data_IF_107139503646
#
_entry.id   IF_107139503646
#
_cell.length_a   1.000
_cell.length_b   1.000
_cell.length_c   1.000
_cell.angle_alpha   90.00
_cell.angle_beta   90.00
_cell.angle_gamma   90.00
#
_symmetry.space_group_name_H-M   'P 1'
#
loop_
_entity.id
_entity.type
_entity.pdbx_description
1 polymer ?
#
# COMPACT_ATOMS: atom_id res chain seq x y z
N UNK A 1 5.62 -24.66 -83.57
CA UNK A 1 5.74 -24.74 -82.16
C UNK A 1 6.18 -24.56 -81.14
N UNK A 2 5.78 -23.14 -80.46
CA UNK A 2 6.81 -22.29 -79.64
C UNK A 2 6.73 -22.72 -78.28
N UNK A 3 8.66 -22.56 -78.29
CA UNK A 3 8.66 -22.86 -76.83
C UNK A 3 7.97 -21.41 -75.74
N UNK A 4 7.25 -21.69 -74.94
CA UNK A 4 6.90 -20.47 -73.36
C UNK A 4 7.74 -20.49 -72.87
N UNK A 5 8.42 -19.20 -72.27
CA UNK A 5 9.65 -19.24 -71.59
C UNK A 5 8.55 -18.55 -70.13
N UNK A 6 8.73 -19.52 -68.99
CA UNK A 6 7.88 -18.97 -67.65
C UNK A 6 8.60 -18.02 -66.96
N UNK A 7 7.79 -17.17 -66.32
CA UNK A 7 8.17 -15.79 -65.45
C UNK A 7 8.23 -16.24 -64.55
N UNK A 8 9.78 -15.36 -63.52
CA UNK A 8 10.15 -16.39 -62.24
C UNK A 8 9.53 -15.44 -61.34
N UNK A 9 8.65 -15.86 -60.16
CA UNK A 9 8.09 -15.26 -59.15
C UNK A 9 8.40 -13.99 -58.71
N UNK A 10 7.85 -12.71 -58.71
CA UNK A 10 8.25 -11.71 -58.40
C UNK A 10 7.93 -10.85 -56.68
N UNK A 11 8.91 -12.19 -55.93
CA UNK A 11 9.18 -11.41 -54.71
C UNK A 11 10.51 -10.42 -54.17
N UNK A 12 10.65 -9.48 -55.08
CA UNK A 12 11.57 -8.35 -55.10
C UNK A 12 11.16 -7.00 -54.76
N UNK A 13 9.32 -7.05 -55.44
CA UNK A 13 8.57 -5.35 -54.99
C UNK A 13 7.78 -5.51 -53.67
N UNK A 14 8.65 -5.87 -52.60
CA UNK A 14 8.27 -5.08 -51.44
C UNK A 14 8.42 -3.45 -51.62
N UNK A 15 7.24 -2.68 -51.75
CA UNK A 15 7.15 -1.54 -51.76
C UNK A 15 7.72 -1.15 -50.21
N UNK A 16 8.98 -0.47 -50.03
CA UNK A 16 8.71 0.19 -48.92
C UNK A 16 8.17 1.42 -48.72
N UNK A 17 6.83 0.64 -47.61
CA UNK A 17 6.14 2.04 -47.76
C UNK A 17 6.63 2.92 -46.96
N UNK A 18 6.96 3.91 -47.37
CA UNK A 18 7.77 5.52 -47.03
C UNK A 18 6.71 5.85 -45.59
N UNK A 19 6.40 5.32 -44.84
CA UNK A 19 5.51 5.61 -43.95
C UNK A 19 6.04 7.21 -43.21
N UNK A 20 5.06 8.19 -43.14
CA UNK A 20 5.25 9.54 -43.37
C UNK A 20 6.18 9.69 -41.51
N UNK A 21 7.65 10.18 -41.51
CA UNK A 21 8.09 10.82 -40.49
C UNK A 21 7.56 11.61 -39.67
N UNK A 22 6.72 10.99 -38.64
CA UNK A 22 5.60 11.33 -37.68
C UNK A 22 4.24 10.63 -37.28
N UNK A 23 4.23 9.63 -37.48
CA UNK A 23 3.18 8.98 -37.23
C UNK A 23 3.52 8.10 -35.99
N UNK A 24 4.52 7.42 -35.66
CA UNK A 24 5.34 7.25 -34.63
C UNK A 24 5.08 8.08 -32.94
N UNK A 25 5.66 9.46 -33.78
CA UNK A 25 5.23 10.60 -33.05
C UNK A 25 3.67 10.83 -32.56
N UNK A 26 2.70 10.83 -33.13
CA UNK A 26 1.46 10.63 -32.96
C UNK A 26 0.61 9.44 -32.23
N UNK A 27 1.34 8.16 -31.96
CA UNK A 27 0.79 7.19 -31.60
C UNK A 27 1.27 7.33 -29.89
N UNK A 28 2.92 7.90 -29.95
CA UNK A 28 3.83 7.88 -28.78
C UNK A 28 2.74 9.26 -27.86
N UNK A 29 2.21 10.55 -28.77
CA UNK A 29 1.60 11.43 -27.85
C UNK A 29 -0.08 10.44 -27.56
N UNK A 30 -0.47 10.32 -28.73
CA UNK A 30 -2.01 9.49 -28.44
C UNK A 30 -1.79 8.86 -26.77
N UNK A 31 -0.82 8.12 -27.00
CA UNK A 31 -0.67 6.91 -25.77
C UNK A 31 -0.11 7.36 -24.36
N UNK A 32 0.86 8.83 -24.15
CA UNK A 32 1.17 9.62 -23.48
C UNK A 32 -0.15 10.12 -22.91
N UNK A 33 -0.81 11.20 -23.69
CA UNK A 33 -2.60 11.78 -23.44
C UNK A 33 -3.50 10.79 -22.65
N UNK A 34 -3.70 9.40 -23.01
CA UNK A 34 -4.09 8.65 -22.15
C UNK A 34 -3.56 7.92 -21.32
N UNK A 35 -2.43 8.38 -20.98
CA UNK A 35 -2.00 7.77 -19.50
C UNK A 35 -2.72 8.52 -18.57
N UNK A 36 -3.68 7.59 -17.94
CA UNK A 36 -4.17 8.21 -16.55
C UNK A 36 -3.31 9.27 -15.96
N UNK A 37 -3.55 10.22 -14.95
CA UNK A 37 -2.74 11.56 -14.56
C UNK A 37 -1.85 10.88 -13.50
N UNK A 38 -1.11 10.89 -13.54
CA UNK A 38 -0.20 10.12 -12.82
C UNK A 38 -0.34 10.87 -11.56
N UNK A 39 -1.11 10.54 -10.70
CA UNK A 39 -1.29 11.56 -9.44
C UNK A 39 0.11 11.47 -8.86
N UNK A 40 0.58 13.14 -8.96
CA UNK A 40 2.29 13.16 -8.11
C UNK A 40 1.60 13.34 -6.57
N UNK A 41 0.96 12.53 -5.91
CA UNK A 41 1.00 12.70 -4.90
C UNK A 41 2.11 12.56 -3.92
N UNK A 42 2.81 11.99 -4.43
CA UNK A 42 4.16 10.67 -4.12
C UNK A 42 4.90 11.39 -3.83
N UNK A 43 5.52 12.90 -4.10
CA UNK A 43 6.96 13.52 -3.41
C UNK A 43 6.62 14.76 -2.75
N UNK A 44 5.87 14.39 -1.87
CA UNK A 44 5.83 16.22 -0.98
C UNK A 44 6.56 15.22 0.35
N UNK A 45 7.90 16.00 0.92
CA UNK A 45 8.76 15.62 2.04
C UNK A 45 7.73 15.09 3.22
N UNK A 46 8.02 13.96 3.62
CA UNK A 46 6.93 13.70 5.04
C UNK A 46 6.49 14.83 5.75
N UNK A 47 7.54 16.10 6.06
CA UNK A 47 7.26 16.98 6.91
C UNK A 47 6.15 17.86 6.44
N UNK A 48 5.90 17.76 5.13
CA UNK A 48 4.69 18.74 4.56
C UNK A 48 3.68 18.38 4.79
N UNK A 49 3.86 17.04 4.44
CA UNK A 49 2.43 16.18 4.54
C UNK A 49 1.73 16.25 5.97
N UNK A 50 2.83 16.47 6.53
CA UNK A 50 2.79 16.38 8.59
C UNK A 50 2.24 17.52 8.65
N UNK A 51 2.90 18.77 8.16
CA UNK A 51 2.06 19.96 8.43
C UNK A 51 0.89 21.00 7.96
N UNK A 52 0.61 20.03 6.72
CA UNK A 52 -0.49 20.17 6.26
C UNK A 52 -1.50 19.49 6.93
N UNK A 53 -1.59 17.88 7.27
CA UNK A 53 -2.46 17.98 8.40
C UNK A 53 -2.93 18.21 9.50
N UNK A 54 -1.59 18.93 10.38
CA UNK A 54 -1.41 19.38 11.51
C UNK A 54 -2.13 20.78 11.15
N UNK A 55 -1.95 21.23 10.34
CA UNK A 55 -3.11 22.72 9.86
C UNK A 55 -4.74 22.62 9.57
N UNK A 56 -5.08 21.47 8.55
CA UNK A 56 -6.11 20.91 8.66
C UNK A 56 -6.72 20.16 9.38
N UNK A 57 -6.73 19.13 10.00
CA UNK A 57 -6.97 18.84 10.36
C UNK A 57 -7.25 18.69 12.24
N UNK A 58 -5.74 18.55 12.55
CA UNK A 58 -5.10 18.53 13.96
C UNK A 58 -6.25 19.64 14.57
N UNK A 59 -5.51 20.88 13.99
CA UNK A 59 -6.47 22.15 14.67
C UNK A 59 -7.99 22.09 15.12
N UNK A 60 -8.30 21.45 14.24
CA UNK A 60 -10.23 21.65 14.56
C UNK A 60 -10.33 20.14 15.36
N UNK A 61 -9.74 19.33 15.56
CA UNK A 61 -10.06 17.84 16.55
C UNK A 61 -10.39 18.57 18.13
N UNK A 62 -11.37 18.16 18.53
CA UNK A 62 -11.98 18.60 19.87
C UNK A 62 -10.94 17.84 21.07
N UNK A 63 -10.23 18.07 21.17
CA UNK A 63 -8.93 18.24 22.45
C UNK A 63 -10.05 16.60 23.00
N UNK A 64 -9.85 15.28 23.25
CA UNK A 64 -9.97 14.38 24.22
C UNK A 64 -10.08 14.43 25.63
N UNK A 65 -11.51 15.29 25.86
CA UNK A 65 -12.28 15.88 26.97
C UNK A 65 -12.58 14.51 28.13
N UNK A 66 -12.51 13.40 27.57
CA UNK A 66 -13.29 12.07 29.27
C UNK A 66 -11.88 10.72 28.63
N UNK A 67 -12.14 10.03 29.39
CA UNK A 67 -11.28 8.53 29.23
C UNK A 67 -11.95 7.88 28.57
N UNK A 68 -12.89 8.23 28.17
CA UNK A 68 -13.91 7.12 27.24
C UNK A 68 -13.44 7.50 25.52
N UNK A 69 -13.23 8.62 25.51
CA UNK A 69 -12.64 9.34 24.37
C UNK A 69 -11.93 8.33 23.41
N UNK A 70 -12.42 7.90 22.28
CA UNK A 70 -11.52 6.61 21.82
C UNK A 70 -11.43 5.56 21.79
N UNK A 71 -12.68 5.11 23.11
CA UNK A 71 -13.00 3.88 23.26
C UNK A 71 -14.68 3.45 23.81
N UNK A 72 -15.57 4.87 22.62
CA UNK A 72 -16.95 4.78 22.48
C UNK A 72 -17.38 4.26 21.01
N UNK A 73 -18.29 3.19 20.82
CA UNK A 73 -18.91 3.36 19.77
C UNK A 73 -20.30 3.08 19.76
N UNK A 74 -20.97 3.85 18.56
CA UNK A 74 -22.52 4.13 18.78
C UNK A 74 -23.27 2.73 18.00
N UNK A 75 -24.17 2.33 18.77
CA UNK A 75 -24.80 1.21 18.45
C UNK A 75 -25.98 1.86 17.29
N UNK A 76 -25.81 1.18 16.02
CA UNK A 76 -26.52 1.51 14.82
C UNK A 76 -27.87 0.74 14.73
N UNK A 77 -29.01 1.33 14.70
CA UNK A 77 -29.89 0.84 14.10
C UNK A 77 -30.55 -0.99 15.18
N UNK A 78 -30.24 -0.48 16.81
CA UNK A 78 -30.16 -1.54 17.97
C UNK A 78 -29.33 -2.74 17.33
N UNK A 79 -28.32 -2.98 16.20
CA UNK A 79 -26.99 -4.36 16.18
C UNK A 79 -26.01 -3.32 17.45
N UNK A 80 -26.36 -4.21 18.27
CA UNK A 80 -25.35 -4.06 19.49
C UNK A 80 -24.09 -5.02 19.52
N UNK A 81 -24.70 -6.19 18.74
CA UNK A 81 -23.36 -7.24 18.50
C UNK A 81 -22.52 -6.97 17.59
N UNK A 82 -22.75 -6.15 16.66
CA UNK A 82 -21.53 -5.36 15.60
C UNK A 82 -20.70 -4.37 17.03
N UNK A 83 -21.62 -2.98 17.66
CA UNK A 83 -20.80 -2.70 18.11
C UNK A 83 -20.20 -2.91 18.78
N UNK A 84 -20.62 -3.91 19.68
CA UNK A 84 -19.21 -4.53 20.63
C UNK A 84 -18.23 -5.44 20.09
N UNK A 85 -18.18 -5.78 18.61
CA UNK A 85 -17.15 -6.65 17.75
C UNK A 85 -16.51 -5.26 17.76
N UNK A 86 -16.67 -4.34 17.41
CA UNK A 86 -16.08 -3.25 16.74
C UNK A 86 -14.94 -2.63 18.06
N UNK A 87 -16.31 -2.03 18.83
CA UNK A 87 -15.44 -1.93 20.78
C UNK A 87 -14.03 -2.62 21.16
N UNK A 88 -14.44 -4.23 20.88
CA UNK A 88 -13.38 -5.29 21.06
C UNK A 88 -12.07 -5.06 20.43
N UNK A 89 -12.07 -4.83 18.65
CA UNK A 89 -11.26 -4.28 17.56
C UNK A 89 -10.23 -2.88 18.62
N UNK A 90 -11.62 -1.91 18.49
CA UNK A 90 -10.65 -0.68 19.39
C UNK A 90 -9.73 -0.65 20.74
N UNK A 91 -10.21 -1.13 21.14
CA UNK A 91 -9.56 -1.72 22.76
C UNK A 91 -8.42 -2.68 22.61
N UNK A 92 -8.22 -3.70 21.72
CA UNK A 92 -7.38 -4.77 21.57
C UNK A 92 -6.32 -3.78 20.88
N UNK A 93 -6.70 -2.70 19.42
CA UNK A 93 -5.69 -1.73 18.91
C UNK A 93 -4.61 -0.67 20.06
N UNK A 94 -5.38 -0.51 20.85
CA UNK A 94 -5.60 0.56 21.69
C UNK A 94 -4.49 0.05 23.23
N UNK A 95 -4.42 -1.27 23.29
CA UNK A 95 -3.72 -2.10 24.01
C UNK A 95 -3.97 -2.08 25.55
N UNK A 96 -5.26 -1.70 25.36
CA UNK A 96 -6.37 -1.11 26.93
C UNK A 96 -6.14 -2.52 28.12
N UNK A 97 -6.95 -3.64 27.69
CA UNK A 97 -6.52 -4.64 27.97
C UNK A 97 -5.18 -5.02 28.41
N UNK A 98 -4.06 -5.58 27.89
CA UNK A 98 -3.00 -6.48 28.21
C UNK A 98 -1.88 -4.85 28.71
N UNK A 99 -2.06 -3.45 28.71
CA UNK A 99 -1.63 -2.54 29.30
C UNK A 99 -2.41 -2.90 30.88
N UNK A 100 -4.04 -2.89 31.23
CA UNK A 100 -4.84 -3.24 32.60
C UNK A 100 -3.93 -4.47 33.74
N UNK A 101 -3.91 -5.39 32.79
CA UNK A 101 -3.29 -6.19 33.31
C UNK A 101 -1.68 -6.55 34.36
N UNK A 102 -0.94 -5.64 32.88
CA UNK A 102 0.59 -5.50 33.39
C UNK A 102 0.60 -4.46 34.98
N UNK A 103 -0.47 -3.65 34.57
CA UNK A 103 -0.36 -2.52 35.53
C UNK A 103 -1.26 -2.69 36.65
N UNK A 104 -1.31 -4.09 36.94
CA UNK A 104 -2.02 -4.52 37.95
C UNK A 104 -1.18 -4.61 39.30
N UNK A 105 0.22 -4.63 38.67
CA UNK A 105 1.18 -4.96 39.51
C UNK A 105 2.29 -3.80 39.28
N UNK A 106 3.45 -3.64 40.18
CA UNK A 106 4.60 -2.77 39.84
C UNK A 106 5.87 -3.44 39.19
N UNK A 107 5.95 -3.12 37.96
CA UNK A 107 7.22 -3.77 37.65
C UNK A 107 8.27 -3.06 37.55
N UNK A 108 9.43 -3.72 37.82
CA UNK A 108 10.52 -3.15 38.21
C UNK A 108 11.48 -2.44 37.01
N UNK A 109 12.33 -0.87 36.97
CA UNK A 109 12.44 -0.62 35.69
C UNK A 109 13.57 -1.44 35.26
N UNK A 110 14.38 -2.00 35.63
CA UNK A 110 15.03 -2.67 34.50
C UNK A 110 14.46 -3.82 33.96
N UNK A 111 13.70 -4.84 34.17
CA UNK A 111 12.52 -5.47 33.77
C UNK A 111 12.18 -5.06 32.76
N UNK A 112 11.09 -3.91 32.96
CA UNK A 112 10.39 -3.55 31.86
C UNK A 112 11.20 -3.07 30.77
N UNK A 113 12.35 -2.00 30.76
CA UNK A 113 13.60 -2.21 30.19
C UNK A 113 13.92 -3.19 28.89
N UNK A 114 14.22 -4.16 29.71
CA UNK A 114 14.43 -5.38 29.23
C UNK A 114 13.04 -6.60 28.30
N UNK A 115 11.95 -6.62 28.76
CA UNK A 115 10.73 -6.56 28.28
C UNK A 115 10.47 -5.68 27.04
N UNK A 116 10.33 -4.77 26.91
CA UNK A 116 10.34 -3.58 25.58
C UNK A 116 11.46 -3.83 25.03
N UNK A 117 12.98 -4.20 25.15
CA UNK A 117 13.83 -4.51 24.13
C UNK A 117 13.54 -5.86 23.46
N UNK A 118 13.23 -7.02 24.19
CA UNK A 118 12.92 -8.33 23.88
C UNK A 118 11.45 -8.07 22.67
N UNK A 119 10.54 -7.64 23.33
CA UNK A 119 9.27 -7.46 22.48
C UNK A 119 9.65 -6.34 21.07
N UNK A 120 10.57 -5.13 21.31
CA UNK A 120 10.65 -4.74 19.64
C UNK A 120 11.79 -5.58 19.01
N UNK A 121 12.71 -6.06 19.38
CA UNK A 121 13.57 -7.59 19.30
C UNK A 121 12.56 -8.50 18.13
N UNK A 122 11.53 -9.03 18.94
CA UNK A 122 10.78 -10.26 18.41
C UNK A 122 9.52 -9.37 17.43
N UNK A 123 9.32 -8.03 17.46
CA UNK A 123 8.74 -7.47 16.06
C UNK A 123 9.28 -7.48 15.30
N UNK A 124 11.10 -7.02 14.95
CA UNK A 124 11.60 -6.85 13.88
C UNK A 124 12.08 -8.06 13.40
N UNK A 125 12.27 -8.68 14.39
CA UNK A 125 12.15 -9.86 13.85
C UNK A 125 11.30 -11.03 12.88
N UNK A 126 10.15 -11.27 13.53
CA UNK A 126 8.35 -11.54 12.70
C UNK A 126 8.54 -10.91 11.31
N UNK A 127 8.90 -9.39 11.36
CA UNK A 127 8.47 -8.46 10.05
C UNK A 127 9.79 -9.23 9.14
N UNK A 128 11.18 -8.93 9.31
CA UNK A 128 11.88 -9.61 8.63
C UNK A 128 11.92 -10.93 8.27
N UNK A 129 11.37 -11.78 9.16
CA UNK A 129 11.19 -13.40 8.35
C UNK A 129 9.43 -13.40 7.13
N UNK A 130 8.54 -12.26 7.94
CA UNK A 130 7.54 -11.97 6.70
C UNK A 130 8.08 -11.29 5.48
N UNK A 131 9.19 -11.14 5.65
CA UNK A 131 9.23 -10.52 4.14
C UNK A 131 10.00 -11.49 3.33
N UNK A 132 11.02 -11.81 3.92
CA UNK A 132 11.92 -13.21 3.60
C UNK A 132 10.74 -13.96 3.26
N UNK A 133 10.02 -14.59 4.00
CA UNK A 133 8.57 -15.29 3.20
C UNK A 133 7.69 -15.43 2.14
N UNK A 134 7.59 -14.01 1.93
CA UNK A 134 6.99 -13.63 0.95
C UNK A 134 7.61 -13.73 -0.35
N UNK A 135 8.96 -13.06 -0.43
CA UNK A 135 9.86 -13.79 -1.34
C UNK A 135 10.24 -15.05 -2.08
N UNK A 136 9.92 -15.89 -0.98
CA UNK A 136 10.39 -17.40 -1.27
C UNK A 136 8.82 -17.72 -1.66
N UNK A 137 7.64 -16.92 -1.60
CA UNK A 137 6.56 -17.42 -2.15
C UNK A 137 6.42 -16.52 -3.44
N UNK A 138 6.68 -15.85 -4.03
CA UNK A 138 6.72 -14.60 -4.71
C UNK A 138 7.56 -15.84 -5.65
N UNK A 139 9.20 -16.09 -5.62
CA UNK A 139 10.11 -16.96 -6.71
C UNK A 139 9.08 -18.72 -6.90
N UNK A 140 8.11 -18.98 -5.53
CA UNK A 140 7.84 -19.87 -6.20
C UNK A 140 6.65 -19.70 -6.95
N UNK A 141 5.89 -18.95 -7.19
CA UNK A 141 4.64 -18.26 -7.69
C UNK A 141 4.93 -18.13 -8.89
N UNK A 142 5.87 -17.88 -9.75
CA UNK A 142 6.67 -17.50 -10.42
C UNK A 142 7.32 -18.72 -11.62
N UNK A 143 7.64 -20.01 -10.94
CA UNK A 143 7.43 -21.13 -11.22
C UNK A 143 9.14 -21.93 -11.10
N UNK A 144 9.49 -21.15 -10.04
CA UNK A 144 11.15 -22.11 -10.02
C UNK A 144 10.51 -23.28 -9.06
#
# INVERSE_FOLDING_TARGET
MSTESSPSPDWTNLQKSDSPPGQWNQLWNIASHNSKPEYQSDKQPPEVIWANWEKLQVAHLPRPHTPYFGRSVYVEKGDVQSALVKLKGILTINAVRPSHVRDERHEKKGEKRNRLKSQRWRRRFAHEVRKKVQLVNEIRARGA
#
